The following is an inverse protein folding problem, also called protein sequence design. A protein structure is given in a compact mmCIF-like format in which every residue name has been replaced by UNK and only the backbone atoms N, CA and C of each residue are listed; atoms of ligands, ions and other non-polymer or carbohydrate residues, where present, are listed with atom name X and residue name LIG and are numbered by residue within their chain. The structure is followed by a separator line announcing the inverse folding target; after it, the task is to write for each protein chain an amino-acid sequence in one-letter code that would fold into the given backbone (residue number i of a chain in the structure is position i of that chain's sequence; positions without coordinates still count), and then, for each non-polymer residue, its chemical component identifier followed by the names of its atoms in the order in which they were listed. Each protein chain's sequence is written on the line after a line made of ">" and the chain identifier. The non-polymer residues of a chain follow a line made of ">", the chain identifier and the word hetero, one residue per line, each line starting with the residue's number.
data_IF_425659290724
#
_entry.id   IF_425659290724
#
_cell.length_a   1.000
_cell.length_b   1.000
_cell.length_c   1.000
_cell.angle_alpha   90.00
_cell.angle_beta   90.00
_cell.angle_gamma   90.00
#
_symmetry.space_group_name_H-M   'P 1'
#
loop_
_entity.id
_entity.type
_entity.pdbx_description
1 polymer ?
#
# COMPACT_ATOMS: atom_id res chain seq x y z
N UNK A 1 -13.24 4.84 6.63
CA UNK A 1 -11.73 4.46 6.43
C UNK A 1 -11.47 3.59 5.45
N UNK A 2 -11.17 3.96 4.08
CA UNK A 2 -11.85 2.75 3.50
C UNK A 2 -10.06 2.34 3.21
N UNK A 3 -9.92 0.95 2.78
CA UNK A 3 -8.15 0.12 2.84
C UNK A 3 -7.16 1.37 1.78
N UNK A 4 -8.31 1.79 0.77
CA UNK A 4 -6.69 2.99 -0.11
C UNK A 4 -6.40 3.60 0.91
N UNK A 5 -7.42 4.47 1.84
CA UNK A 5 -7.19 5.60 2.16
C UNK A 5 -6.35 5.38 3.92
N UNK A 6 -6.17 3.92 4.11
CA UNK A 6 -5.30 3.85 4.99
C UNK A 6 -3.93 3.22 4.91
N UNK A 7 -3.83 2.48 3.94
CA UNK A 7 -2.30 2.42 3.03
C UNK A 7 -1.51 3.89 2.81
N UNK A 8 -2.59 4.65 1.91
CA UNK A 8 -2.13 5.89 1.28
C UNK A 8 -1.30 6.29 2.88
N UNK A 9 -2.41 6.94 3.94
CA UNK A 9 -1.93 7.80 5.40
C UNK A 9 -0.52 6.77 6.01
N UNK A 10 -0.68 5.73 6.03
CA UNK A 10 0.24 4.63 6.04
C UNK A 10 2.16 5.02 5.61
N UNK A 11 1.69 5.04 3.99
CA UNK A 11 2.91 5.44 3.39
C UNK A 11 3.38 6.41 2.91
N UNK A 12 2.40 8.39 3.44
CA UNK A 12 2.88 8.75 3.54
C UNK A 12 3.55 9.48 4.80
N UNK A 13 3.64 8.28 6.16
CA UNK A 13 4.15 8.71 7.05
C UNK A 13 5.76 8.08 7.46
N UNK A 14 5.53 7.44 5.78
CA UNK A 14 7.12 6.79 5.63
C UNK A 14 8.05 7.09 4.63
N UNK A 15 7.99 8.41 4.07
CA UNK A 15 8.56 8.89 2.56
C UNK A 15 8.64 10.24 2.75
N UNK A 16 10.20 10.95 2.36
CA UNK A 16 9.83 12.13 2.36
C UNK A 16 9.38 13.12 1.93
N UNK A 17 8.86 12.35 0.72
CA UNK A 17 8.08 13.03 -0.41
C UNK A 17 6.61 12.61 -0.85
N UNK A 18 5.67 12.99 0.30
CA UNK A 18 4.30 12.55 0.88
C UNK A 18 3.85 13.03 -0.60
N UNK A 19 4.15 14.11 -0.88
CA UNK A 19 2.98 14.48 -2.25
C UNK A 19 3.06 14.06 -3.76
N UNK A 20 4.27 13.21 -3.44
CA UNK A 20 4.58 12.29 -4.87
C UNK A 20 4.05 11.17 -4.47
N UNK A 21 3.07 10.82 -3.15
CA UNK A 21 2.43 9.29 -3.20
C UNK A 21 1.46 9.47 -3.99
N UNK A 22 0.83 8.25 -4.83
CA UNK A 22 -0.18 7.87 -5.07
C UNK A 22 -0.70 6.71 -5.24
N UNK A 23 -2.16 6.27 -4.86
CA UNK A 23 -2.05 5.10 -4.15
C UNK A 23 -3.71 5.13 -5.06
N UNK A 24 -3.91 3.97 -5.22
CA UNK A 24 -4.86 3.48 -6.40
C UNK A 24 -5.77 1.99 -5.52
N UNK A 25 -7.07 2.30 -5.81
CA UNK A 25 -7.73 1.08 -5.76
C UNK A 25 -8.12 0.41 -6.63
N UNK A 26 -7.46 -0.87 -7.54
CA UNK A 26 -7.98 -1.46 -8.84
C UNK A 26 -8.47 -3.06 -8.65
N UNK A 27 -9.83 -3.04 -8.63
CA UNK A 27 -10.87 -4.13 -8.35
C UNK A 27 -11.01 -4.64 -9.95
N UNK A 28 -10.53 -6.10 -10.31
CA UNK A 28 -10.42 -6.80 -11.25
C UNK A 28 -11.39 -7.93 -10.58
N UNK A 29 -11.69 -8.81 -11.53
CA UNK A 29 -12.52 -9.65 -11.58
C UNK A 29 -12.32 -10.77 -10.28
N UNK A 30 -11.44 -11.31 -10.22
CA UNK A 30 -11.69 -11.86 -8.64
C UNK A 30 -10.52 -11.12 -7.68
N UNK A 31 -9.85 -10.20 -7.95
CA UNK A 31 -8.31 -9.50 -7.50
C UNK A 31 -8.95 -7.86 -7.02
N UNK A 32 -8.43 -7.66 -5.94
CA UNK A 32 -8.50 -6.40 -5.26
C UNK A 32 -6.84 -5.90 -5.18
N UNK A 33 -6.46 -4.66 -5.78
CA UNK A 33 -5.26 -4.39 -5.94
C UNK A 33 -4.91 -2.90 -5.39
N UNK A 34 -4.14 -2.92 -4.16
CA UNK A 34 -4.01 -1.48 -3.67
C UNK A 34 -2.27 -1.37 -4.22
N UNK A 35 -2.61 -0.42 -5.66
CA UNK A 35 -1.33 0.07 -5.99
C UNK A 35 -0.45 1.48 -5.50
N UNK A 36 0.63 1.55 -5.00
CA UNK A 36 1.35 2.31 -4.09
C UNK A 36 2.26 2.75 -5.47
N UNK A 37 2.16 4.42 -5.72
CA UNK A 37 3.35 4.63 -6.02
C UNK A 37 3.89 5.71 -5.21
N UNK A 38 5.82 6.07 -5.38
CA UNK A 38 6.16 6.76 -4.68
C UNK A 38 6.91 7.57 -5.51
N UNK A 39 8.18 8.53 -4.95
CA UNK A 39 9.32 8.99 -5.42
C UNK A 39 10.04 7.44 -5.48
N UNK A 40 10.82 7.38 -6.38
CA UNK A 40 12.13 6.52 -6.83
C UNK A 40 12.69 6.54 -5.27
N UNK A 41 13.53 7.88 -4.84
CA UNK A 41 14.20 7.59 -3.90
C UNK A 41 13.55 7.09 -2.23
N UNK A 42 12.27 7.19 -2.41
CA UNK A 42 11.65 6.78 -1.40
C UNK A 42 10.79 5.16 -0.96
N UNK A 43 11.38 4.86 -2.80
CA UNK A 43 10.93 2.75 -2.81
C UNK A 43 11.67 2.43 -1.24
N UNK A 44 12.54 2.49 -1.37
CA UNK A 44 13.33 1.71 -0.53
C UNK A 44 13.01 1.84 0.73
N UNK A 45 12.14 2.99 1.64
CA UNK A 45 11.30 3.68 2.91
C UNK A 45 10.49 2.27 2.73
N UNK A 46 9.67 2.19 2.03
CA UNK A 46 8.53 1.37 1.79
C UNK A 46 8.29 -0.16 2.09
N UNK A 47 9.83 -0.24 1.35
CA UNK A 47 9.66 -1.91 1.29
C UNK A 47 10.29 -1.80 2.83
N UNK A 48 11.06 -1.32 3.39
CA UNK A 48 11.83 -1.51 4.24
C UNK A 48 13.07 -2.66 4.59
N UNK A 49 14.28 -3.04 5.43
CA UNK A 49 15.01 -3.34 5.38
C UNK A 49 14.63 -4.96 5.49
N UNK A 50 15.40 -5.57 4.27
CA UNK A 50 14.67 -7.15 4.17
C UNK A 50 13.11 -7.34 4.02
N UNK A 51 12.51 -6.00 3.18
CA UNK A 51 11.09 -6.02 3.11
C UNK A 51 9.93 -6.16 4.13
N UNK A 52 10.56 -5.72 5.29
CA UNK A 52 9.83 -5.94 6.51
C UNK A 52 8.63 -5.03 6.62
N UNK A 53 9.12 -3.51 6.43
CA UNK A 53 8.38 -2.57 6.21
C UNK A 53 6.72 -2.99 4.96
N UNK A 54 7.28 -3.28 4.15
CA UNK A 54 6.35 -3.44 3.21
C UNK A 54 5.10 -5.07 3.10
N UNK A 55 5.86 -5.69 4.16
CA UNK A 55 5.30 -6.96 4.69
C UNK A 55 3.97 -6.47 5.89
N UNK A 56 4.70 -5.59 7.24
CA UNK A 56 3.30 -4.94 7.96
C UNK A 56 2.63 -4.47 7.22
N UNK A 57 2.57 -3.97 6.07
CA UNK A 57 1.63 -2.70 5.57
C UNK A 57 0.58 -3.95 4.91
N UNK A 58 1.42 -5.08 4.31
CA UNK A 58 0.36 -6.11 3.81
C UNK A 58 -0.26 -6.94 4.83
N UNK A 59 0.07 -7.02 6.19
CA UNK A 59 -0.71 -7.63 6.95
C UNK A 59 -1.91 -6.69 7.24
N UNK A 60 -1.80 -5.16 7.44
CA UNK A 60 -2.04 -4.55 7.85
C UNK A 60 -3.65 -4.32 6.64
N UNK A 61 -3.32 -4.43 6.11
CA UNK A 61 -4.30 -4.45 4.61
C UNK A 61 -4.90 -5.83 4.74
N UNK A 62 -4.48 -6.35 5.01
CA UNK A 62 -4.80 -7.83 4.76
C UNK A 62 -6.31 -7.88 6.16
N UNK A 63 -5.79 -7.53 7.23
CA UNK A 63 -6.71 -7.36 8.35
C UNK A 63 -7.74 -6.29 8.14
N UNK A 64 -7.63 -4.84 7.38
CA UNK A 64 -8.58 -4.06 6.95
C UNK A 64 -9.38 -4.29 6.02
N UNK A 65 -9.12 -5.52 4.93
CA UNK A 65 -10.06 -5.40 3.97
C UNK A 65 -10.62 -7.11 4.31
N UNK A 66 -10.13 -7.70 5.03
CA UNK A 66 -11.11 -8.99 5.56
C UNK A 66 -12.23 -9.41 5.27
N UNK A 67 -12.83 -8.60 6.03
CA UNK A 67 -14.52 -8.68 5.84
C UNK A 67 -15.10 -8.09 4.32
N UNK A 68 -14.12 -7.31 3.09
CA UNK A 68 -14.75 -7.26 2.34
C UNK A 68 -14.63 -8.21 1.19
N UNK A 69 -16.30 -8.71 0.39
CA UNK A 69 -15.86 -9.54 -0.88
C UNK A 69 -14.66 -9.75 -1.30
N UNK A 70 -13.83 -8.90 -1.87
CA UNK A 70 -12.48 -9.29 -2.05
C UNK A 70 -11.43 -8.75 -1.49
N UNK A 71 -10.31 -9.49 -0.85
CA UNK A 71 -9.32 -9.27 -0.36
C UNK A 71 -8.77 -8.46 -0.88
N UNK A 72 -7.94 -7.34 -0.58
CA UNK A 72 -7.14 -6.43 -1.45
C UNK A 72 -5.48 -6.43 -0.80
N UNK A 73 -5.14 -6.39 -2.44
CA UNK A 73 -3.16 -7.14 -2.14
C UNK A 73 -2.92 -5.79 -2.45
N UNK A 74 -1.19 -6.09 -1.86
CA UNK A 74 -0.64 -4.53 -2.06
C UNK A 74 0.20 -4.48 -3.37
N UNK A 75 0.18 -4.14 -4.11
CA UNK A 75 1.28 -3.27 -4.93
C UNK A 75 2.06 -2.28 -5.15
N UNK A 76 3.66 -2.22 -5.03
CA UNK A 76 4.42 -1.25 -4.45
C UNK A 76 5.03 -0.92 -6.45
N UNK A 77 5.15 -0.10 -6.98
CA UNK A 77 5.40 0.02 -8.15
C UNK A 77 7.05 0.62 -8.09
N UNK A 78 7.53 0.50 -8.98
CA UNK A 78 9.02 0.86 -9.03
C UNK A 78 9.05 2.09 -9.92
#
# INVERSE_FOLDING_TARGET
>A
MSARDLVAFMVRQLVQQPEAVAVEDVSEERDRIIRVRVASADIGRVIGKEGRTAKAIRTVLAVASAKDEKRAKLDILD
#
